data_IF_478115174046
#
_entry.id   IF_478115174046
#
_cell.length_a   1.000
_cell.length_b   1.000
_cell.length_c   1.000
_cell.angle_alpha   90.00
_cell.angle_beta   90.00
_cell.angle_gamma   90.00
#
_symmetry.space_group_name_H-M   'P 1'
#
loop_
_entity.id
_entity.type
_entity.pdbx_description
1 polymer ?
#
# COMPACT_ATOMS: atom_id res chain seq x y z
N UNK A 1 -13.93 -31.11 -20.91
CA UNK A 1 -15.25 -30.18 -21.21
C UNK A 1 -16.53 -30.84 -20.39
N UNK A 2 -16.87 -31.75 -19.34
CA UNK A 2 -18.23 -32.12 -19.20
C UNK A 2 -18.12 -31.90 -17.90
N UNK A 3 -18.10 -31.03 -16.87
CA UNK A 3 -18.74 -30.79 -15.69
C UNK A 3 -18.91 -29.61 -15.13
N UNK A 4 -18.38 -28.57 -16.24
CA UNK A 4 -18.48 -26.97 -16.05
C UNK A 4 -19.89 -26.66 -16.83
N UNK A 5 -20.47 -27.78 -17.64
CA UNK A 5 -21.56 -27.35 -18.52
C UNK A 5 -22.69 -28.10 -17.55
N UNK A 6 -22.41 -28.86 -17.22
CA UNK A 6 -23.52 -29.81 -16.61
C UNK A 6 -23.92 -29.21 -15.24
N UNK A 7 -23.39 -28.57 -14.49
CA UNK A 7 -23.43 -27.08 -13.80
C UNK A 7 -23.96 -25.95 -13.66
N UNK A 8 -23.63 -25.76 -14.95
CA UNK A 8 -24.44 -24.13 -15.23
C UNK A 8 -25.70 -24.95 -15.89
N UNK A 9 -26.24 -25.67 -16.31
CA UNK A 9 -27.98 -26.26 -16.89
C UNK A 9 -28.72 -26.25 -15.56
N UNK A 10 -28.11 -26.93 -14.71
CA UNK A 10 -28.78 -27.59 -13.23
C UNK A 10 -29.15 -26.03 -12.11
N UNK A 11 -28.49 -25.35 -12.49
CA UNK A 11 -28.67 -23.70 -11.66
C UNK A 11 -29.50 -23.02 -12.31
N UNK A 12 -29.17 -23.06 -13.72
CA UNK A 12 -30.43 -22.19 -14.44
C UNK A 12 -31.86 -22.38 -14.54
N UNK A 13 -32.60 -24.09 -13.97
CA UNK A 13 -33.72 -24.44 -14.35
C UNK A 13 -34.61 -24.57 -12.92
N UNK A 14 -33.76 -23.93 -12.06
CA UNK A 14 -34.29 -23.75 -10.46
C UNK A 14 -35.02 -22.44 -10.50
N UNK A 15 -34.53 -21.20 -11.01
CA UNK A 15 -34.37 -20.10 -10.64
C UNK A 15 -36.17 -19.29 -11.80
N UNK A 16 -36.43 -20.07 -13.03
CA UNK A 16 -37.37 -19.97 -13.60
C UNK A 16 -38.84 -19.96 -13.08
N UNK A 17 -38.96 -20.81 -11.75
CA UNK A 17 -40.26 -21.01 -10.85
C UNK A 17 -40.75 -19.56 -10.09
N UNK A 18 -40.12 -18.72 -9.88
CA UNK A 18 -40.43 -17.49 -9.23
C UNK A 18 -40.23 -16.49 -9.65
N UNK A 19 -40.93 -16.18 -10.65
CA UNK A 19 -41.06 -15.19 -11.42
C UNK A 19 -42.21 -14.72 -12.05
N UNK A 20 -43.52 -15.00 -11.90
CA UNK A 20 -44.65 -14.46 -12.25
C UNK A 20 -45.68 -13.92 -11.13
N UNK A 21 -45.08 -12.66 -10.83
CA UNK A 21 -46.28 -11.61 -10.00
C UNK A 21 -45.76 -10.27 -9.72
N UNK A 22 -45.64 -9.55 -10.75
CA UNK A 22 -45.82 -8.39 -10.76
C UNK A 22 -46.45 -7.07 -11.67
N UNK A 23 -48.12 -7.52 -12.63
CA UNK A 23 -48.37 -6.80 -13.33
C UNK A 23 -49.10 -5.58 -12.47
N UNK A 24 -48.94 -4.30 -12.87
CA UNK A 24 -50.09 -3.26 -12.78
C UNK A 24 -49.96 -2.67 -11.03
N UNK A 25 -49.25 -1.22 -11.20
CA UNK A 25 -50.51 -0.23 -10.04
C UNK A 25 -49.94 1.03 -10.94
N UNK A 26 -50.26 1.90 -11.94
CA UNK A 26 -50.70 3.33 -12.15
C UNK A 26 -51.91 3.21 -11.65
N UNK A 27 -52.16 4.52 -10.95
CA UNK A 27 -53.41 5.35 -10.75
C UNK A 27 -53.35 6.03 -8.65
N UNK A 28 -53.39 6.97 -8.70
CA UNK A 28 -54.59 7.51 -8.04
C UNK A 28 -54.49 8.15 -6.92
N UNK A 29 -53.71 9.28 -6.01
CA UNK A 29 -53.65 9.95 -4.89
C UNK A 29 -55.07 10.14 -4.55
N UNK A 30 -55.73 9.44 -3.10
CA UNK A 30 -56.91 9.63 -2.50
C UNK A 30 -56.73 9.35 -1.12
N UNK A 31 -56.57 10.21 -0.60
CA UNK A 31 -56.06 10.10 0.94
C UNK A 31 -58.13 10.13 1.69
N UNK A 32 -58.11 8.69 1.77
CA UNK A 32 -59.06 8.48 2.45
C UNK A 32 -58.79 7.71 3.71
N UNK A 33 -59.34 8.19 5.34
CA UNK A 33 -59.12 7.60 6.47
C UNK A 33 -60.01 6.25 6.90
N UNK A 34 -59.62 5.24 6.39
CA UNK A 34 -60.68 3.85 6.50
C UNK A 34 -59.74 2.93 7.40
N UNK A 35 -60.37 2.77 8.86
CA UNK A 35 -60.03 2.11 9.60
C UNK A 35 -59.47 0.92 8.91
N UNK A 36 -57.75 0.27 9.69
CA UNK A 36 -56.80 -1.01 8.76
C UNK A 36 -57.59 -1.92 9.76
N UNK A 37 -57.90 -2.89 9.17
CA UNK A 37 -58.25 -4.24 9.02
C UNK A 37 -57.35 -5.13 9.11
N UNK A 38 -56.63 -5.46 10.33
CA UNK A 38 -55.62 -6.09 10.68
C UNK A 38 -55.61 -7.54 9.95
N UNK A 39 -55.17 -7.91 9.09
CA UNK A 39 -54.92 -8.97 8.14
C UNK A 39 -53.67 -9.75 8.75
N UNK A 40 -53.34 -10.70 8.82
CA UNK A 40 -52.46 -11.97 9.44
C UNK A 40 -51.29 -11.46 8.80
N UNK A 41 -50.94 -11.08 7.67
CA UNK A 41 -50.28 -10.17 6.63
C UNK A 41 -49.12 -8.98 7.30
N UNK A 42 -50.08 -8.45 7.78
CA UNK A 42 -49.91 -7.12 8.35
C UNK A 42 -49.32 -7.17 10.23
N UNK A 43 -49.19 -8.36 10.62
CA UNK A 43 -48.59 -9.48 11.71
C UNK A 43 -47.09 -9.31 11.53
N UNK A 44 -47.17 -10.26 10.25
CA UNK A 44 -45.88 -10.72 9.54
C UNK A 44 -44.74 -10.37 8.72
N UNK A 45 -45.31 -9.64 8.03
CA UNK A 45 -44.39 -8.84 7.20
C UNK A 45 -44.20 -7.06 7.78
N UNK A 46 -43.07 -6.69 7.51
CA UNK A 46 -43.51 -4.95 8.14
C UNK A 46 -43.64 -4.57 7.10
N UNK A 47 -44.33 -3.36 7.66
CA UNK A 47 -45.24 -2.14 7.03
C UNK A 47 -44.32 -1.13 6.19
N UNK A 48 -45.03 -0.99 5.02
CA UNK A 48 -44.02 -0.72 4.08
C UNK A 48 -43.08 1.16 4.54
N UNK A 49 -42.99 1.59 5.54
CA UNK A 49 -42.78 2.41 6.09
C UNK A 49 -41.77 1.76 6.82
N UNK A 50 -41.59 0.38 7.81
CA UNK A 50 -40.59 -0.12 7.89
C UNK A 50 -39.95 -0.93 7.40
N UNK A 51 -40.17 -1.37 5.88
CA UNK A 51 -39.10 -1.77 5.34
C UNK A 51 -38.51 -0.36 4.57
N UNK A 52 -38.99 0.60 4.21
CA UNK A 52 -38.32 1.58 3.99
C UNK A 52 -37.12 1.89 4.93
N UNK A 53 -37.50 1.99 6.52
CA UNK A 53 -36.20 2.33 7.46
C UNK A 53 -35.55 1.09 7.75
N UNK A 54 -35.61 0.20 7.63
CA UNK A 54 -35.01 -1.25 7.30
C UNK A 54 -34.07 -0.65 6.00
N UNK A 55 -34.41 -0.52 4.67
CA UNK A 55 -33.76 0.01 3.53
C UNK A 55 -32.63 1.14 4.24
N UNK A 56 -33.11 2.09 4.40
CA UNK A 56 -32.39 2.90 4.94
C UNK A 56 -30.95 2.34 5.83
N UNK A 57 -31.75 1.66 6.52
CA UNK A 57 -30.12 1.92 7.72
C UNK A 57 -29.33 0.40 6.81
N UNK A 58 -29.52 -0.41 6.15
CA UNK A 58 -29.20 -1.28 5.28
C UNK A 58 -28.39 -0.71 4.38
N UNK A 59 -29.17 0.29 3.53
CA UNK A 59 -28.01 1.19 2.86
C UNK A 59 -27.09 1.71 3.39
N UNK A 60 -27.29 2.06 4.79
CA UNK A 60 -26.10 2.86 5.03
C UNK A 60 -24.75 1.82 5.78
N UNK A 61 -25.42 0.33 6.01
CA UNK A 61 -24.26 -0.49 6.35
C UNK A 61 -23.41 -0.95 5.25
N UNK A 62 -21.84 -1.12 5.42
CA UNK A 62 -21.24 -1.65 4.52
C UNK A 62 -21.76 -3.42 3.94
N UNK A 63 -22.29 -3.91 4.44
CA UNK A 63 -23.00 -5.19 4.17
C UNK A 63 -24.50 -4.46 2.76
N UNK A 64 -24.86 -3.13 2.86
CA UNK A 64 -25.69 -3.51 2.12
C UNK A 64 -24.95 -2.59 1.22
N UNK A 65 -24.05 -2.02 0.82
CA UNK A 65 -23.15 -1.34 0.19
C UNK A 65 -22.23 -2.62 -0.79
N UNK A 66 -22.23 -3.58 -0.48
CA UNK A 66 -21.01 -4.74 -0.78
C UNK A 66 -22.31 -5.41 -1.71
N UNK A 67 -23.80 -5.90 -1.05
CA UNK A 67 -24.62 -6.68 -2.10
C UNK A 67 -25.80 -6.22 -3.15
N UNK A 68 -25.43 -4.60 -2.88
CA UNK A 68 -25.89 -3.53 -4.18
C UNK A 68 -24.65 -3.47 -4.91
N UNK A 69 -23.61 -3.34 -4.79
CA UNK A 69 -22.37 -3.78 -5.70
C UNK A 69 -22.46 -5.42 -6.25
N UNK A 70 -22.40 -6.40 -5.81
CA UNK A 70 -22.67 -7.53 -6.14
C UNK A 70 -24.03 -7.92 -6.77
N UNK A 71 -25.31 -6.85 -6.75
CA UNK A 71 -26.41 -7.35 -7.35
C UNK A 71 -26.03 -6.47 -8.72
N UNK A 72 -25.02 -5.09 -9.33
CA UNK A 72 -25.10 -4.98 -10.33
C UNK A 72 -24.86 -5.89 -11.57
N UNK A 73 -24.03 -6.69 -11.98
CA UNK A 73 -24.11 -7.52 -13.07
C UNK A 73 -24.89 -8.34 -12.97
N UNK A 74 -25.96 -8.70 -12.50
CA UNK A 74 -27.50 -9.50 -12.30
C UNK A 74 -28.35 -8.09 -12.64
N UNK A 75 -28.12 -7.31 -12.37
CA UNK A 75 -29.12 -6.07 -12.83
C UNK A 75 -28.51 -5.46 -14.20
N UNK A 76 -27.61 -5.65 -14.79
CA UNK A 76 -27.63 -5.86 -15.85
C UNK A 76 -27.63 -6.56 -16.72
N UNK A 77 -27.41 -7.65 -16.39
CA UNK A 77 -27.70 -9.19 -16.70
C UNK A 77 -29.28 -9.42 -17.42
N UNK A 78 -30.17 -8.65 -16.74
CA UNK A 78 -31.50 -8.69 -16.33
C UNK A 78 -32.11 -7.72 -16.86
N UNK A 79 -31.06 -6.80 -17.95
CA UNK A 79 -32.38 -5.63 -18.07
C UNK A 79 -32.68 -4.38 -17.56
N UNK A 80 -31.91 -4.09 -16.27
CA UNK A 80 -33.01 -3.40 -15.03
C UNK A 80 -33.84 -4.09 -14.47
N UNK A 81 -34.75 -4.94 -14.40
CA UNK A 81 -35.34 -5.47 -14.01
C UNK A 81 -35.54 -5.43 -12.32
N UNK A 82 -33.87 -6.23 -12.22
CA UNK A 82 -33.67 -6.73 -10.66
C UNK A 82 -32.84 -5.21 -10.30
N UNK A 83 -33.67 -4.09 -9.87
CA UNK A 83 -32.69 -2.91 -9.00
C UNK A 83 -32.00 -2.90 -7.78
N UNK A 84 -30.92 -2.41 -8.06
CA UNK A 84 -29.71 -2.26 -6.82
C UNK A 84 -30.66 -2.19 -6.04
N UNK A 85 -30.79 -2.84 -4.88
CA UNK A 85 -31.65 -2.71 -3.17
C UNK A 85 -31.06 -1.17 -2.50
N UNK A 86 -29.78 -0.64 -3.08
CA UNK A 86 -29.59 0.35 -2.59
C UNK A 86 -28.83 1.48 -3.77
N UNK A 87 -29.43 3.06 -3.68
CA UNK A 87 -28.82 3.55 -4.80
C UNK A 87 -27.37 3.64 -4.86
N UNK A 88 -26.91 3.67 -6.15
CA UNK A 88 -25.20 3.61 -6.54
C UNK A 88 -24.57 4.53 -5.63
N UNK A 89 -23.78 4.32 -5.11
CA UNK A 89 -22.56 5.25 -4.49
C UNK A 89 -22.36 6.81 -5.68
N UNK A 90 -22.75 7.08 -4.95
CA UNK A 90 -22.82 8.56 -6.63
C UNK A 90 -20.93 8.88 -6.94
N UNK A 91 -20.72 8.66 -8.02
CA UNK A 91 -19.15 8.78 -8.48
C UNK A 91 -18.73 10.22 -8.00
N UNK A 92 -19.84 11.03 -7.85
CA UNK A 92 -19.30 11.92 -7.22
C UNK A 92 -19.46 12.19 -6.06
N UNK A 93 -19.42 11.41 -4.69
CA UNK A 93 -18.82 11.56 -3.57
C UNK A 93 -17.03 11.24 -3.54
N UNK A 94 -16.54 10.35 -4.76
CA UNK A 94 -15.33 10.04 -4.53
C UNK A 94 -14.42 11.50 -5.39
N UNK A 95 -14.86 12.38 -5.89
CA UNK A 95 -14.94 13.59 -6.39
C UNK A 95 -14.78 14.81 -5.31
N UNK A 96 -15.10 14.76 -4.17
CA UNK A 96 -14.91 15.44 -3.26
C UNK A 96 -13.39 16.21 -2.86
N UNK A 97 -13.53 17.30 -2.98
CA UNK A 97 -12.02 18.33 -2.65
C UNK A 97 -10.82 17.34 -1.53
N UNK A 98 -9.86 17.24 -2.53
CA UNK A 98 -8.67 16.86 -1.30
C UNK A 98 -8.53 17.52 -0.39
N UNK A 99 -8.95 18.79 0.06
CA UNK A 99 -9.09 20.02 0.70
C UNK A 99 -10.05 19.21 2.30
N UNK A 100 -11.38 18.57 1.73
CA UNK A 100 -11.96 18.16 2.99
C UNK A 100 -11.53 17.07 3.53
N UNK A 101 -11.56 16.72 5.24
CA UNK A 101 -11.65 15.47 5.75
C UNK A 101 -12.33 14.02 5.03
N UNK A 102 -13.37 14.27 4.81
CA UNK A 102 -14.44 13.22 3.70
C UNK A 102 -13.80 12.81 2.27
N UNK A 103 -13.04 13.72 1.53
CA UNK A 103 -12.24 13.57 0.45
C UNK A 103 -10.99 13.35 0.50
N UNK A 104 -10.38 14.03 1.88
CA UNK A 104 -8.87 12.77 2.20
C UNK A 104 -9.32 11.19 2.72
N UNK A 105 -10.13 11.12 3.57
CA UNK A 105 -10.62 9.98 3.63
C UNK A 105 -11.10 9.29 2.54
N UNK A 106 -11.90 9.48 1.45
CA UNK A 106 -11.86 8.70 0.54
C UNK A 106 -11.02 8.50 -0.73
N UNK A 107 -9.71 9.36 -0.53
CA UNK A 107 -8.70 9.40 -1.85
C UNK A 107 -8.05 7.72 -1.04
N UNK A 108 -7.80 8.29 0.71
CA UNK A 108 -6.97 7.33 1.33
C UNK A 108 -7.70 6.04 1.14
N UNK A 109 -9.07 6.05 1.19
CA UNK A 109 -9.50 4.48 0.77
C UNK A 109 -9.25 3.70 -0.23
N UNK A 110 -9.26 4.58 -1.67
CA UNK A 110 -9.03 4.88 -3.17
C UNK A 110 -7.20 4.14 -2.63
N UNK A 111 -7.13 4.82 -2.42
CA UNK A 111 -4.86 4.69 -2.16
C UNK A 111 -5.09 3.39 -1.68
N UNK A 112 -5.82 2.62 -0.56
CA UNK A 112 -5.62 1.40 0.48
C UNK A 112 -6.52 0.31 -0.67
N UNK A 113 -7.34 0.53 -1.57
CA UNK A 113 -7.70 -0.34 -2.34
C UNK A 113 -6.59 -0.94 -3.59
N UNK A 114 -6.22 0.34 -4.20
CA UNK A 114 -5.35 -0.05 -5.69
C UNK A 114 -3.85 -0.33 -4.54
N UNK A 115 -3.57 -0.42 -3.84
CA UNK A 115 -2.08 -0.72 -2.77
C UNK A 115 -2.29 -2.34 -2.84
N UNK A 116 -3.52 -3.37 -2.97
CA UNK A 116 -3.21 -4.62 -2.93
C UNK A 116 -2.37 -4.84 -4.65
N UNK A 117 -3.35 -4.47 -5.70
CA UNK A 117 -2.76 -4.21 -7.04
C UNK A 117 -1.06 -3.84 -7.34
N UNK A 118 -0.66 -3.04 -6.66
CA UNK A 118 0.76 -2.66 -6.36
C UNK A 118 1.40 -3.46 -5.71
N UNK A 119 1.10 -4.13 -4.96
CA UNK A 119 1.57 -4.95 -4.04
C UNK A 119 1.86 -6.27 -5.12
N UNK A 120 1.04 -7.21 -5.61
CA UNK A 120 0.82 -7.84 -6.59
C UNK A 120 2.39 -7.46 -8.12
N UNK A 121 1.78 -6.74 -8.54
CA UNK A 121 2.79 -5.94 -9.02
C UNK A 121 4.55 -5.78 -9.07
N UNK A 122 4.53 -5.10 -7.54
CA UNK A 122 5.74 -5.31 -6.76
C UNK A 122 6.23 -6.96 -6.65
N UNK A 123 5.38 -8.56 -6.52
CA UNK A 123 5.32 -9.81 -6.31
C UNK A 123 5.76 -9.52 -7.99
N UNK A 124 5.55 -9.34 -8.89
CA UNK A 124 5.80 -9.84 -10.32
C UNK A 124 7.03 -9.27 -11.23
N UNK A 125 7.56 -8.07 -10.26
CA UNK A 125 9.06 -7.87 -10.41
C UNK A 125 9.99 -8.93 -9.81
N UNK A 126 9.70 -9.43 -8.60
CA UNK A 126 10.63 -10.18 -8.18
C UNK A 126 11.09 -11.53 -8.71
N UNK A 127 10.08 -11.71 -9.65
CA UNK A 127 10.90 -12.83 -10.16
C UNK A 127 11.76 -12.71 -11.67
N UNK A 128 11.82 -11.09 -12.05
CA UNK A 128 12.52 -11.18 -13.23
C UNK A 128 13.70 -10.70 -12.66
N UNK A 129 14.53 -10.57 -13.42
CA UNK A 129 16.32 -10.77 -13.77
C UNK A 129 16.84 -9.56 -13.44
N UNK A 130 17.13 -8.85 -12.94
CA UNK A 130 17.52 -7.52 -13.16
C UNK A 130 18.56 -6.87 -13.72
N UNK A 131 19.16 -8.25 -14.35
CA UNK A 131 20.42 -8.00 -15.42
C UNK A 131 19.93 -7.80 -16.43
N UNK A 132 18.67 -8.09 -17.05
CA UNK A 132 17.99 -8.08 -18.14
C UNK A 132 17.08 -7.36 -18.33
N UNK A 133 16.24 -6.47 -17.01
CA UNK A 133 15.50 -5.48 -17.04
C UNK A 133 15.57 -4.32 -16.02
N UNK A 134 16.85 -3.58 -16.34
CA UNK A 134 17.57 -2.41 -15.07
C UNK A 134 16.25 -1.79 -14.95
N UNK A 135 15.19 -1.90 -15.80
CA UNK A 135 13.86 -1.12 -15.04
C UNK A 135 13.16 -1.29 -13.66
N UNK A 136 13.73 -2.60 -13.60
CA UNK A 136 12.78 -3.40 -12.53
C UNK A 136 13.88 -2.76 -11.55
N UNK A 137 15.20 -2.50 -11.21
CA UNK A 137 15.41 -2.09 -10.51
C UNK A 137 15.51 -0.45 -10.12
N UNK A 138 14.91 0.14 -10.77
CA UNK A 138 13.75 1.82 -10.47
C UNK A 138 12.81 1.60 -10.15
N UNK A 139 12.03 0.67 -10.45
CA UNK A 139 10.85 0.39 -10.07
C UNK A 139 10.43 0.06 -8.66
N UNK A 140 11.28 -0.88 -8.35
CA UNK A 140 11.53 -1.07 -6.95
C UNK A 140 12.26 0.05 -5.72
N UNK A 141 12.67 -0.04 -6.44
CA UNK A 141 13.57 1.55 -5.25
C UNK A 141 12.50 2.44 -5.18
N UNK A 142 11.33 2.79 -6.85
CA UNK A 142 10.04 3.30 -6.15
C UNK A 142 9.20 3.09 -5.37
N UNK A 143 8.81 2.17 -5.38
CA UNK A 143 7.75 0.85 -4.34
C UNK A 143 8.24 0.84 -3.65
N UNK A 144 9.70 0.82 -3.06
CA UNK A 144 10.26 1.23 -1.09
C UNK A 144 10.66 2.30 -1.19
N UNK A 145 10.62 3.60 -1.89
CA UNK A 145 11.28 5.26 -1.25
C UNK A 145 9.65 6.44 -1.83
N UNK A 146 8.94 5.93 -2.19
CA UNK A 146 8.14 6.72 -3.07
C UNK A 146 6.79 6.37 -3.05
N UNK A 147 6.28 5.50 -2.84
CA UNK A 147 4.60 4.48 -2.36
C UNK A 147 4.46 5.45 -0.89
N UNK A 148 3.62 5.70 -0.84
CA UNK A 148 2.53 6.41 0.19
C UNK A 148 1.93 5.28 1.50
N UNK A 149 1.67 4.01 0.77
CA UNK A 149 1.25 2.74 1.41
C UNK A 149 2.70 1.98 2.24
N UNK A 150 2.59 1.92 3.20
CA UNK A 150 3.51 1.04 4.30
C UNK A 150 3.37 -0.62 3.87
N UNK A 151 2.80 -0.72 3.59
CA UNK A 151 2.49 -2.49 3.13
C UNK A 151 3.17 -2.78 1.92
N UNK A 152 2.96 -1.41 0.90
CA UNK A 152 4.28 -1.37 -0.79
C UNK A 152 5.33 -1.45 -0.23
N UNK A 153 5.88 -0.73 0.37
CA UNK A 153 7.13 -0.17 0.72
C UNK A 153 7.37 -1.13 1.62
N UNK A 154 6.86 -2.21 2.25
CA UNK A 154 7.38 -3.47 3.26
C UNK A 154 7.05 -4.39 2.23
N UNK A 155 6.31 -4.84 1.25
CA UNK A 155 6.63 -5.75 0.45
C UNK A 155 7.57 -5.92 -0.88
N UNK A 156 7.80 -4.38 -1.07
CA UNK A 156 9.31 -3.42 -1.97
C UNK A 156 10.21 -4.21 -1.44
N UNK A 157 11.06 -3.77 -0.35
CA UNK A 157 11.66 -4.64 0.62
C UNK A 157 11.89 -5.74 1.10
N UNK A 158 11.12 -6.76 1.29
CA UNK A 158 10.90 -8.29 1.05
C UNK A 158 11.48 -8.70 -0.24
N UNK A 159 10.69 -8.18 -1.53
CA UNK A 159 11.08 -8.73 -2.69
C UNK A 159 12.47 -8.32 -2.99
N UNK A 160 13.14 -7.39 -2.73
CA UNK A 160 14.58 -7.06 -2.59
C UNK A 160 14.85 -7.79 -2.28
N UNK A 161 14.81 -8.35 -1.00
CA UNK A 161 15.92 -9.23 0.02
C UNK A 161 15.42 -10.59 -0.43
N UNK A 162 14.43 -11.01 -1.28
CA UNK A 162 14.33 -12.79 -2.17
C UNK A 162 14.95 -12.48 -3.51
N UNK A 163 14.89 -11.13 -4.07
CA UNK A 163 15.34 -11.50 -5.72
C UNK A 163 16.81 -11.57 -5.82
N UNK A 164 17.08 -11.59 -6.87
CA UNK A 164 18.96 -11.22 -7.57
C UNK A 164 19.54 -9.61 -7.64
N UNK A 165 18.57 -8.92 -7.49
CA UNK A 165 18.78 -7.36 -7.28
C UNK A 165 19.58 -6.92 -6.56
N UNK A 166 20.86 -7.39 -6.43
CA UNK A 166 21.84 -6.79 -5.31
C UNK A 166 22.60 -5.77 -5.62
N UNK A 167 22.03 -4.78 -6.52
CA UNK A 167 23.26 -3.54 -6.75
C UNK A 167 23.29 -2.48 -6.12
N UNK A 168 24.08 -1.70 -6.36
CA UNK A 168 24.82 -0.57 -5.65
C UNK A 168 23.42 0.40 -5.29
N UNK A 169 22.43 0.90 -5.96
CA UNK A 169 21.72 1.79 -6.18
C UNK A 169 20.42 0.78 -5.05
N UNK A 170 20.39 -0.70 -4.88
CA UNK A 170 19.38 -0.71 -3.91
C UNK A 170 20.31 -1.25 -2.93
N UNK A 171 21.29 -1.21 -2.22
CA UNK A 171 21.71 -1.54 -1.44
C UNK A 171 22.10 -0.15 -0.69
N UNK A 172 22.13 1.46 -1.32
CA UNK A 172 21.91 2.67 -1.12
C UNK A 172 20.38 2.44 -0.74
N UNK A 173 19.68 2.53 -1.43
CA UNK A 173 17.88 2.74 -1.03
C UNK A 173 17.67 2.57 0.51
N UNK A 174 18.21 0.67 0.21
CA UNK A 174 17.88 -0.41 1.64
C UNK A 174 18.74 0.85 2.70
N UNK A 175 20.06 1.16 2.76
CA UNK A 175 20.87 2.43 3.46
C UNK A 175 19.63 3.62 4.15
N UNK A 176 19.13 4.21 3.17
CA UNK A 176 18.84 4.79 3.09
C UNK A 176 17.42 4.94 3.73
N UNK A 177 16.98 3.82 3.30
CA UNK A 177 15.05 3.28 4.24
C UNK A 177 15.72 2.48 5.26
N UNK A 178 16.70 2.24 6.02
CA UNK A 178 17.20 1.89 7.63
C UNK A 178 17.47 3.64 8.44
N UNK A 179 18.30 4.29 7.78
CA UNK A 179 18.57 5.22 8.16
C UNK A 179 17.83 6.49 8.54
N UNK A 180 16.28 5.86 7.76
CA UNK A 180 14.91 7.27 7.90
C UNK A 180 15.86 8.71 7.28
N UNK A 181 16.37 8.65 6.17
CA UNK A 181 17.47 9.35 5.96
C UNK A 181 16.58 10.00 5.10
N UNK A 182 16.75 11.37 4.16
CA UNK A 182 16.02 12.20 3.36
C UNK A 182 16.95 12.54 2.15
N UNK A 183 17.99 11.68 1.90
CA UNK A 183 19.15 12.18 0.92
C UNK A 183 19.22 11.72 -0.35
N UNK A 184 17.40 11.48 -1.13
CA UNK A 184 17.42 11.40 -1.78
C UNK A 184 15.90 12.00 -2.36
N UNK A 185 16.06 13.12 -1.34
CA UNK A 185 14.46 13.63 -1.78
C UNK A 185 13.30 13.25 -0.98
N UNK A 186 13.25 12.09 -0.97
CA UNK A 186 11.85 11.11 -0.48
C UNK A 186 11.80 11.45 1.00
N UNK A 187 10.76 11.94 1.56
CA UNK A 187 10.39 11.45 3.10
C UNK A 187 10.92 10.66 4.05
N UNK A 188 11.48 10.62 5.38
CA UNK A 188 12.01 9.58 5.72
C UNK A 188 11.23 8.41 6.28
N UNK A 189 11.48 7.03 6.06
CA UNK A 189 11.35 6.11 6.29
C UNK A 189 10.63 6.17 8.13
N UNK A 190 9.13 5.69 8.15
CA UNK A 190 8.61 5.98 9.78
C UNK A 190 8.15 4.51 10.15
N UNK A 191 8.28 3.86 9.21
CA UNK A 191 7.60 2.10 9.36
C UNK A 191 8.80 1.48 10.45
N UNK A 192 8.76 1.16 11.81
CA UNK A 192 9.87 0.17 12.19
C UNK A 192 9.71 -1.38 11.08
N UNK A 193 8.56 -1.67 10.80
CA UNK A 193 8.49 -2.83 10.33
C UNK A 193 8.96 -3.02 8.84
N UNK A 194 8.82 -1.97 8.02
CA UNK A 194 9.74 -1.55 6.74
C UNK A 194 11.26 -1.63 6.96
N UNK A 195 11.67 -1.13 8.11
CA UNK A 195 12.63 -0.66 8.51
C UNK A 195 13.63 -2.49 8.83
N UNK A 196 13.07 -2.94 9.50
CA UNK A 196 13.47 -4.04 9.94
C UNK A 196 13.20 -5.20 8.70
N UNK A 197 12.65 -4.99 7.86
CA UNK A 197 12.64 -5.84 6.55
C UNK A 197 13.87 -5.14 6.17
N UNK A 198 13.87 -3.89 5.87
CA UNK A 198 15.06 -3.47 4.98
C UNK A 198 16.55 -3.78 5.32
N UNK A 199 16.57 -4.22 7.00
CA UNK A 199 17.64 -4.51 7.12
C UNK A 199 18.04 -6.27 7.22
N UNK A 200 17.21 -6.85 7.49
CA UNK A 200 17.09 -8.40 6.63
C UNK A 200 17.51 -8.32 4.90
N UNK A 201 17.11 -7.25 4.35
CA UNK A 201 17.40 -7.28 2.49
C UNK A 201 18.24 -6.82 2.53
N UNK A 202 19.10 -6.01 3.61
CA UNK A 202 20.27 -5.29 3.27
C UNK A 202 21.54 -6.33 3.53
N UNK A 203 21.03 -6.97 4.48
CA UNK A 203 22.24 -8.30 4.85
C UNK A 203 22.30 -9.24 3.94
N UNK A 204 20.94 -9.54 3.09
CA UNK A 204 21.04 -10.47 1.94
C UNK A 204 22.05 -9.95 1.32
N UNK A 205 21.52 -8.57 0.64
CA UNK A 205 22.72 -7.59 -0.54
C UNK A 205 23.13 -7.97 -0.39
N UNK A 206 24.21 -7.85 1.14
CA UNK A 206 25.60 -7.46 0.97
C UNK A 206 26.35 -8.94 1.36
N UNK A 207 25.53 -9.94 1.49
CA UNK A 207 26.19 -11.41 0.76
C UNK A 207 25.86 -11.52 -0.81
N UNK A 208 25.06 -11.21 -1.60
CA UNK A 208 25.18 -11.86 -2.84
C UNK A 208 25.73 -10.78 -3.54
N UNK A 209 26.35 -9.54 -2.65
CA UNK A 209 26.81 -8.11 -3.94
C UNK A 209 28.01 -8.75 -5.03
N UNK A 210 27.37 -8.61 -5.90
CA UNK A 210 28.84 -8.82 -7.01
C UNK A 210 29.00 -7.70 -7.99
N UNK A 211 29.90 -7.36 -7.99
CA UNK A 211 29.97 -6.01 -9.09
C UNK A 211 29.87 -6.52 -10.12
N UNK A 212 28.73 -6.32 -10.86
CA UNK A 212 28.17 -6.07 -12.53
C UNK A 212 28.82 -5.41 -13.51
N UNK A 213 29.75 -5.89 -14.39
CA UNK A 213 30.01 -5.29 -15.19
C UNK A 213 28.59 -5.01 -15.80
N UNK A 214 28.03 -3.83 -16.98
CA UNK A 214 26.67 -3.58 -17.27
C UNK A 214 27.24 -4.41 -18.62
N UNK A 215 26.41 -5.40 -18.65
CA UNK A 215 26.27 -6.40 -19.73
C UNK A 215 26.47 -5.60 -20.77
N UNK A 216 26.98 -5.44 -21.75
CA UNK A 216 25.99 -4.99 -23.53
C UNK A 216 25.25 -5.59 -23.75
N UNK A 217 24.40 -5.32 -23.53
CA UNK A 217 22.64 -6.19 -23.99
C UNK A 217 23.43 -6.63 -25.71
N UNK A 218 23.32 -8.06 -26.43
CA UNK A 218 23.92 -8.22 -27.79
C UNK A 218 22.58 -7.93 -28.72
N UNK A 219 21.65 -7.39 -28.52
CA UNK A 219 20.63 -7.67 -29.01
C UNK A 219 20.08 -6.05 -29.52
N UNK A 220 20.96 -5.15 -29.52
CA UNK A 220 21.02 -3.86 -30.83
C UNK A 220 21.77 -3.65 -30.90
N UNK A 221 21.84 -3.63 -32.37
CA UNK A 221 22.58 -3.14 -33.37
C UNK A 221 22.74 -1.82 -33.23
N UNK A 222 23.83 -1.02 -33.00
CA UNK A 222 24.02 0.14 -31.87
C UNK A 222 22.68 1.45 -32.15
N UNK A 223 22.06 1.49 -31.49
CA UNK A 223 21.02 2.93 -31.83
C UNK A 223 21.70 3.73 -32.21
N UNK A 224 22.18 4.17 -33.01
CA UNK A 224 22.23 5.60 -33.31
C UNK A 224 21.96 6.63 -32.01
N UNK A 225 23.04 7.29 -31.78
CA UNK A 225 23.23 7.97 -30.71
C UNK A 225 21.50 8.85 -30.56
N UNK A 226 21.05 8.39 -29.58
CA UNK A 226 19.64 8.76 -28.83
C UNK A 226 19.39 10.37 -29.02
N UNK A 227 19.47 11.23 -29.82
CA UNK A 227 19.10 12.39 -29.30
C UNK A 227 17.63 11.75 -28.05
N UNK A 228 17.76 13.02 -26.90
CA UNK A 228 16.89 12.80 -25.83
C UNK A 228 15.30 13.07 -26.86
N UNK A 229 14.48 11.91 -26.41
CA UNK A 229 13.61 11.66 -26.80
C UNK A 229 12.80 12.23 -25.07
N UNK A 230 11.92 13.31 -25.80
CA UNK A 230 11.14 13.95 -24.40
C UNK A 230 10.17 13.56 -24.02
N UNK A 231 10.09 12.40 -23.19
CA UNK A 231 9.36 10.89 -23.21
C UNK A 231 8.10 11.68 -22.43
N UNK A 232 7.18 12.52 -23.10
CA UNK A 232 5.57 12.90 -22.59
C UNK A 232 5.10 11.46 -21.79
N UNK A 233 5.52 11.56 -20.44
CA UNK A 233 4.11 10.86 -19.48
C UNK A 233 4.17 12.55 -18.32
N UNK A 234 2.88 12.66 -18.47
CA UNK A 234 2.14 13.54 -17.31
C UNK A 234 2.17 12.48 -16.10
N UNK A 235 3.52 12.28 -15.23
CA UNK A 235 3.42 12.36 -13.66
C UNK A 235 3.95 13.47 -12.99
N UNK A 236 4.04 13.82 -11.78
CA UNK A 236 4.15 14.68 -11.15
C UNK A 236 5.78 14.72 -11.06
N UNK A 237 6.59 15.87 -12.27
CA UNK A 237 7.95 14.86 -12.73
C UNK A 237 8.85 15.57 -12.02
N UNK A 238 8.75 16.40 -11.07
CA UNK A 238 9.83 17.13 -10.35
C UNK A 238 10.58 16.20 -9.36
N UNK A 239 9.69 14.95 -8.25
CA UNK A 239 10.47 14.27 -7.56
C UNK A 239 10.62 13.19 -7.93
N UNK A 240 9.78 12.68 -9.23
CA UNK A 240 10.75 11.74 -10.01
C UNK A 240 12.18 11.91 -10.71
N UNK A 241 12.32 12.88 -10.83
CA UNK A 241 13.44 13.73 -11.83
C UNK A 241 14.48 13.83 -10.52
N UNK A 242 14.01 14.24 -9.42
CA UNK A 242 15.30 14.23 -8.25
C UNK A 242 16.04 12.75 -7.87
N UNK A 243 15.21 11.84 -7.75
CA UNK A 243 15.34 10.14 -7.44
C UNK A 243 16.45 9.75 -8.35
N UNK A 244 15.69 10.02 -10.08
CA UNK A 244 16.89 9.18 -10.57
C UNK A 244 17.92 9.90 -10.89
N UNK A 245 18.67 11.26 -10.60
CA UNK A 245 19.06 11.98 -10.81
C UNK A 245 20.05 11.81 -9.78
N UNK A 246 19.76 11.63 -8.72
CA UNK A 246 20.57 10.91 -7.14
C UNK A 246 21.18 9.82 -7.41
N UNK A 247 20.36 8.81 -8.56
CA UNK A 247 20.92 7.26 -8.54
C UNK A 247 22.13 6.99 -9.46
N UNK A 248 21.56 8.16 -10.69
CA UNK A 248 22.74 8.04 -11.94
C UNK A 248 23.96 8.47 -11.11
N UNK A 249 23.86 9.53 -10.04
CA UNK A 249 24.96 10.24 -9.58
C UNK A 249 25.82 8.92 -8.54
N UNK A 250 25.28 7.79 -8.14
CA UNK A 250 25.67 6.82 -7.54
C UNK A 250 26.68 5.65 -7.94
N UNK A 251 26.45 5.84 -9.99
CA UNK A 251 26.85 4.84 -10.03
C UNK A 251 28.78 5.39 -10.42
N UNK A 252 28.97 6.72 -9.99
CA UNK A 252 30.50 7.26 -9.75
C UNK A 252 31.20 7.07 -8.54
N UNK A 253 30.12 6.72 -7.97
CA UNK A 253 30.73 6.66 -6.53
C UNK A 253 31.45 5.32 -6.53
N UNK A 254 32.66 4.94 -5.82
CA UNK A 254 33.02 3.49 -5.82
C UNK A 254 32.06 2.67 -4.70
N UNK A 255 32.18 1.15 -5.26
CA UNK A 255 31.73 0.58 -4.62
C UNK A 255 31.57 -0.38 -2.97
N UNK A 256 32.89 0.12 -2.60
CA UNK A 256 33.73 -0.25 -1.59
C UNK A 256 33.18 0.81 -0.29
N UNK A 257 32.60 2.17 -0.76
CA UNK A 257 32.05 3.26 0.14
C UNK A 257 30.78 2.97 0.02
N UNK A 258 30.26 2.65 -0.73
CA UNK A 258 28.84 2.45 -0.44
C UNK A 258 28.18 0.93 0.68
N UNK A 259 29.30 0.04 0.05
CA UNK A 259 29.29 -1.17 0.99
C UNK A 259 29.78 -0.70 2.63
N UNK A 260 30.63 -0.40 2.56
CA UNK A 260 31.65 0.45 4.30
C UNK A 260 30.41 1.42 4.35
N UNK A 261 29.39 2.21 4.44
CA UNK A 261 28.37 2.80 4.71
C UNK A 261 26.87 1.67 5.23
N UNK A 262 26.70 0.98 4.43
CA UNK A 262 26.09 -0.13 4.43
C UNK A 262 26.27 -0.91 5.61
N UNK A 263 27.45 -1.56 5.92
CA UNK A 263 27.96 -2.12 7.44
C UNK A 263 27.90 -1.22 8.38
N UNK A 264 28.66 -0.39 8.17
CA UNK A 264 28.40 1.42 9.62
C UNK A 264 27.08 1.09 9.82
N UNK A 265 26.13 1.18 9.15
CA UNK A 265 24.36 1.30 9.07
C UNK A 265 23.95 -0.10 10.30
N UNK A 266 24.42 -1.53 9.50
CA UNK A 266 24.12 -2.90 10.40
C UNK A 266 24.95 -2.50 11.65
N UNK A 267 25.63 -2.12 12.02
CA UNK A 267 26.64 -2.11 13.28
C UNK A 267 25.73 -1.14 14.64
N UNK A 268 24.98 -0.17 13.72
CA UNK A 268 24.60 0.66 14.62
C UNK A 268 22.88 0.60 14.90
N UNK A 269 22.70 -0.39 13.63
CA UNK A 269 21.19 -0.90 14.12
C UNK A 269 21.27 -2.26 15.12
N UNK A 270 22.78 -3.25 15.02
CA UNK A 270 22.65 -4.35 16.28
C UNK A 270 23.12 -3.57 17.85
N UNK A 271 23.69 -2.42 17.88
CA UNK A 271 23.71 -2.00 19.14
C UNK A 271 22.72 -1.28 19.50
N UNK A 272 21.52 -0.76 19.05
CA UNK A 272 20.22 -0.30 19.05
C UNK A 272 19.21 -1.29 19.05
N UNK A 273 19.58 -2.34 19.75
CA UNK A 273 18.83 -3.78 20.14
C UNK A 273 17.63 -3.19 20.99
N UNK A 274 15.93 -3.32 19.82
CA UNK A 274 14.97 -2.94 20.66
C UNK A 274 14.65 -3.63 21.54
N UNK A 275 14.89 -2.94 22.69
CA UNK A 275 14.41 -3.99 23.97
C UNK A 275 13.21 -5.38 23.87
N UNK A 276 14.09 -6.34 23.85
CA UNK A 276 13.43 -7.67 23.02
C UNK A 276 11.88 -7.71 22.86
N UNK A 277 11.57 -7.81 22.26
CA UNK A 277 9.91 -7.26 22.22
C UNK A 277 10.07 -9.07 22.70
N UNK A 278 8.09 -8.45 23.28
CA UNK A 278 7.84 -9.71 23.86
C UNK A 278 7.81 -11.39 22.69
N UNK A 279 8.21 -11.80 22.36
CA UNK A 279 8.49 -13.49 21.65
C UNK A 279 7.41 -14.10 22.11
N UNK A 280 6.50 -14.36 21.63
CA UNK A 280 5.58 -15.08 22.39
C UNK A 280 6.13 -16.66 22.85
N UNK A 281 7.27 -16.50 22.55
CA UNK A 281 8.34 -17.81 23.36
C UNK A 281 8.33 -17.47 24.87
N UNK A 282 7.79 -16.31 25.60
CA UNK A 282 7.86 -16.58 26.98
C UNK A 282 6.45 -17.09 27.43
N UNK A 283 6.46 -18.12 28.05
CA UNK A 283 5.46 -18.68 28.75
C UNK A 283 4.48 -18.22 29.58
N UNK A 284 3.36 -18.69 29.77
CA UNK A 284 1.90 -17.82 30.95
C UNK A 284 3.09 -17.10 31.63
N UNK A 285 4.07 -18.06 32.44
CA UNK A 285 5.04 -17.89 33.63
C UNK A 285 5.75 -16.56 34.00
N UNK A 286 6.69 -16.26 32.62
CA UNK A 286 7.50 -15.25 32.24
C UNK A 286 6.30 -13.80 32.42
N UNK A 287 5.31 -13.91 31.74
CA UNK A 287 4.39 -12.92 31.96
C UNK A 287 4.48 -13.04 33.23
N UNK A 288 4.15 -13.59 34.08
CA UNK A 288 3.55 -12.94 35.60
C UNK A 288 4.56 -12.99 35.99
N UNK A 289 6.00 -13.32 35.92
CA UNK A 289 7.00 -13.13 36.48
C UNK A 289 7.74 -11.68 36.29
N UNK A 290 7.32 -11.31 34.96
CA UNK A 290 7.39 -9.81 34.92
C UNK A 290 6.58 -9.01 34.78
N UNK A 291 5.71 -9.21 35.18
CA UNK A 291 4.49 -8.69 35.69
C UNK A 291 4.60 -8.24 37.66
N UNK A 292 4.95 -9.36 38.13
CA UNK A 292 5.55 -8.70 39.45
C UNK A 292 6.45 -8.10 39.70
N UNK A 293 7.26 -7.97 38.55
CA UNK A 293 8.50 -7.49 38.96
C UNK A 293 7.76 -5.29 38.70
N UNK A 294 7.80 -4.83 39.73
CA UNK A 294 6.71 -3.45 40.06
C UNK A 294 7.43 -2.44 38.59
N UNK A 295 6.79 -1.77 37.88
CA UNK A 295 7.13 -1.26 37.01
C UNK A 295 8.08 -0.32 37.41
N UNK A 296 9.20 0.20 36.79
CA UNK A 296 9.50 1.11 36.75
C UNK A 296 8.97 2.51 36.65
N UNK A 297 9.38 3.20 37.72
CA UNK A 297 8.35 4.58 38.00
C UNK A 297 8.54 5.47 36.99
N UNK A 298 7.61 5.33 36.04
CA UNK A 298 7.34 5.76 34.39
C UNK A 298 7.00 7.49 35.05
N UNK A 299 8.18 8.09 35.18
CA UNK A 299 7.85 9.60 35.03
C UNK A 299 7.04 10.31 33.39
N UNK A 300 5.74 10.31 34.27
CA UNK A 300 5.10 10.77 33.65
C UNK A 300 5.43 12.03 32.32
N UNK A 301 6.02 11.59 30.67
CA UNK A 301 6.26 13.00 30.21
C UNK A 301 4.69 13.79 29.95
N UNK A 302 4.69 14.70 30.32
CA UNK A 302 4.02 15.86 30.23
C UNK A 302 3.09 16.01 29.08
N UNK A 303 2.03 15.88 28.25
CA UNK A 303 1.47 15.99 27.01
C UNK A 303 2.02 17.42 26.26
N UNK A 304 2.45 18.61 27.38
CA UNK A 304 2.81 19.23 26.76
C UNK A 304 4.08 19.38 26.23
N UNK A 305 4.78 18.64 26.74
CA UNK A 305 6.30 18.31 25.82
C UNK A 305 6.74 17.80 24.86
N UNK A 306 5.37 16.98 24.13
CA UNK A 306 5.41 16.29 23.30
C UNK A 306 4.89 17.43 21.72
N UNK A 307 4.13 18.72 22.61
CA UNK A 307 3.55 19.55 21.38
C UNK A 307 4.82 20.81 20.99
N UNK A 308 5.81 20.69 22.04
CA UNK A 308 6.71 21.27 21.91
C UNK A 308 8.15 20.67 21.30
N UNK A 309 8.16 20.19 20.82
CA UNK A 309 9.77 20.08 20.53
C UNK A 309 10.54 21.00 20.12
N UNK A 310 11.19 21.53 21.60
CA UNK A 310 12.18 22.22 21.19
C UNK A 310 13.28 22.06 19.90
N UNK A 311 13.55 22.45 19.34
CA UNK A 311 14.81 22.39 18.31
C UNK A 311 15.91 22.42 19.02
N UNK A 312 16.19 20.59 19.20
CA UNK A 312 17.60 20.56 19.41
C UNK A 312 18.34 21.18 18.16
N UNK A 313 18.86 22.26 18.59
CA UNK A 313 19.48 23.17 17.37
C UNK A 313 20.48 21.83 17.38
N UNK A 314 20.66 21.52 15.94
CA UNK A 314 22.19 20.83 15.71
C UNK A 314 23.59 21.83 15.72
N UNK A 315 23.83 22.48 16.99
CA UNK A 315 25.16 22.88 16.61
C UNK A 315 26.24 21.61 17.12
N UNK A 316 25.89 20.38 16.31
CA UNK A 316 26.86 19.69 16.53
C UNK A 316 27.94 19.90 15.15
N UNK A 317 28.70 21.10 15.52
CA UNK A 317 30.25 20.29 14.95
C UNK A 317 30.55 19.81 13.09
N UNK A 318 30.78 20.25 12.10
CA UNK A 318 30.94 19.89 10.98
C UNK A 318 32.12 19.00 11.41
N UNK A 319 32.26 17.68 10.81
CA UNK A 319 33.07 16.30 10.64
C UNK A 319 34.84 17.34 9.94
N UNK A 320 35.24 17.47 10.69
CA UNK A 320 37.04 17.90 10.35
C UNK A 320 36.82 17.43 8.93
N UNK A 321 37.14 18.24 7.73
CA UNK A 321 37.64 17.91 6.04
C UNK A 321 38.42 17.23 6.26
N UNK A 322 38.59 15.83 5.91
CA UNK A 322 39.48 14.97 5.28
C UNK A 322 40.54 15.63 4.09
N UNK A 323 42.02 15.57 4.72
CA UNK A 323 42.75 16.21 3.70
C UNK A 323 42.99 15.94 2.04
N UNK A 324 42.85 16.72 1.35
CA UNK A 324 42.66 16.29 0.13
C UNK A 324 44.31 15.58 -0.31
N UNK A 325 43.71 14.24 -0.77
CA UNK A 325 45.14 13.83 -0.93
C UNK A 325 45.01 14.44 -2.70
N UNK A 326 46.14 15.23 -3.02
CA UNK A 326 46.39 15.58 -3.75
C UNK A 326 47.10 14.32 -4.80
N UNK A 327 46.73 14.10 -6.10
CA UNK A 327 46.98 13.56 -6.95
C UNK A 327 47.75 14.00 -8.16
N UNK A 328 49.30 14.38 -7.93
CA UNK A 328 49.77 14.93 -8.86
C UNK A 328 50.25 14.24 -9.88
N UNK A 329 49.67 14.23 -11.27
CA UNK A 329 50.14 14.16 -12.34
C UNK A 329 50.91 14.82 -12.82
#
# INVERSE_FOLDING_TARGET
MNFLSKLLLTLGLSFIMLAFASAQEAASSASSATGQVSNIYTKLLPGAEQVKKLKAKFCKCCLGKIISNMMLPLSLATGGCIKPCCPPIPPADMKKSSASAQGACAIIAGDTEESHARRAAVRCLAKVDCSWWPETELALINALRTDKNECVRHEAAMVIGSGCCCTKKMIEALTICINASTKDGNPAENSDRVRQQAINSLQHCLACYKEKSNPVRPEFPGEPPVKPKEVGAVINSEKEFQLAAYYVNLEKCPASTIIANALQTLELYKTKEVPAGITGKRGLFDIFASAQKAPPEQKEVSWNDRLNPKQESNDKKAPAQLPATVINN
#
